data_IF_019021249718
#
_entry.id   IF_019021249718
#
_cell.length_a   1.000
_cell.length_b   1.000
_cell.length_c   1.000
_cell.angle_alpha   90.00
_cell.angle_beta   90.00
_cell.angle_gamma   90.00
#
_symmetry.space_group_name_H-M   'P 1'
#
loop_
_entity.id
_entity.type
_entity.pdbx_description
1 polymer ?
#
# COMPACT_ATOMS: atom_id res chain seq x y z
N UNK A 1 -24.25 -3.80 23.05
CA UNK A 1 -23.66 -2.83 21.95
C UNK A 1 -25.43 -1.70 21.60
N UNK A 2 -25.08 -0.41 22.38
CA UNK A 2 -26.21 0.61 22.12
C UNK A 2 -26.40 0.69 20.76
N UNK A 3 -27.62 0.51 19.78
CA UNK A 3 -28.39 0.58 18.27
C UNK A 3 -28.57 2.28 18.49
N UNK A 4 -28.86 3.26 19.03
CA UNK A 4 -29.18 4.56 18.97
C UNK A 4 -27.94 4.99 19.39
N UNK A 5 -26.60 4.56 19.67
CA UNK A 5 -25.34 5.05 19.84
C UNK A 5 -24.61 5.41 18.70
N UNK A 6 -24.93 4.10 17.78
CA UNK A 6 -24.60 4.09 16.33
C UNK A 6 -25.62 5.21 15.54
N UNK A 7 -26.64 5.09 14.98
CA UNK A 7 -27.72 5.72 14.54
C UNK A 7 -26.81 7.53 14.50
N UNK A 8 -26.76 7.86 15.75
CA UNK A 8 -26.37 8.86 16.18
C UNK A 8 -24.50 9.49 15.20
N UNK A 9 -24.13 7.96 15.13
CA UNK A 9 -22.64 8.25 15.03
C UNK A 9 -22.20 9.34 13.46
N UNK A 10 -21.04 9.95 13.11
CA UNK A 10 -20.56 10.13 11.93
C UNK A 10 -20.51 8.78 10.94
N UNK A 11 -20.54 7.55 11.39
CA UNK A 11 -20.52 6.59 10.34
C UNK A 11 -22.08 6.29 10.01
N UNK A 12 -22.93 6.06 11.03
CA UNK A 12 -24.39 5.94 10.73
C UNK A 12 -24.99 6.91 9.95
N UNK A 13 -24.54 8.18 10.23
CA UNK A 13 -25.17 9.29 9.27
C UNK A 13 -24.98 9.32 7.61
N UNK A 14 -23.60 8.82 7.37
CA UNK A 14 -22.74 8.48 6.57
C UNK A 14 -23.87 7.37 5.41
N UNK A 15 -23.48 6.31 6.24
CA UNK A 15 -24.44 5.06 5.80
C UNK A 15 -26.00 5.24 5.22
N UNK A 16 -26.81 5.78 6.70
CA UNK A 16 -28.19 6.36 6.12
C UNK A 16 -28.13 7.33 4.58
N UNK A 17 -27.46 8.44 4.64
CA UNK A 17 -27.57 9.22 3.26
C UNK A 17 -26.79 8.67 2.02
N UNK A 18 -26.30 7.54 2.95
CA UNK A 18 -25.50 6.72 1.03
C UNK A 18 -26.94 6.04 0.84
N UNK A 19 -27.63 5.71 1.59
CA UNK A 19 -28.86 4.54 0.62
C UNK A 19 -30.27 5.40 0.96
N UNK A 20 -30.83 6.29 1.47
CA UNK A 20 -31.69 7.35 1.49
C UNK A 20 -32.48 7.88 0.65
N UNK A 21 -31.47 8.00 -0.46
CA UNK A 21 -31.81 8.76 -1.78
C UNK A 21 -32.57 7.59 -2.78
N UNK A 22 -31.79 6.55 -2.39
CA UNK A 22 -32.33 5.00 -3.25
C UNK A 22 -33.53 4.63 -2.91
N UNK A 23 -34.34 4.57 -1.57
CA UNK A 23 -35.31 4.25 -1.05
C UNK A 23 -36.22 5.14 -1.09
N UNK A 24 -36.16 7.00 -1.52
CA UNK A 24 -37.14 7.92 -1.66
C UNK A 24 -37.28 7.52 -3.03
N UNK A 25 -36.63 7.53 -4.27
CA UNK A 25 -37.22 7.28 -5.59
C UNK A 25 -38.30 5.94 -5.49
N UNK A 26 -38.74 4.73 -4.52
CA UNK A 26 -39.32 3.92 -4.49
C UNK A 26 -40.75 4.20 -4.42
N UNK A 27 -40.93 4.87 -3.43
CA UNK A 27 -42.17 5.81 -2.89
C UNK A 27 -42.42 6.82 -3.67
N UNK A 28 -41.77 7.83 -4.51
CA UNK A 28 -42.47 9.07 -4.67
C UNK A 28 -42.39 9.10 -6.19
N UNK A 29 -42.92 8.61 -6.97
CA UNK A 29 -43.08 8.59 -8.76
C UNK A 29 -43.58 10.16 -9.58
N UNK A 30 -44.06 10.88 -8.80
CA UNK A 30 -44.23 12.16 -9.71
C UNK A 30 -42.69 12.77 -10.23
N UNK A 31 -43.12 13.16 -11.59
CA UNK A 31 -42.49 13.46 -12.96
C UNK A 31 -41.34 14.74 -12.22
N UNK A 32 -41.76 15.66 -11.43
CA UNK A 32 -41.14 17.05 -10.86
C UNK A 32 -40.27 16.00 -10.07
N UNK A 33 -40.24 15.17 -9.21
CA UNK A 33 -39.68 15.08 -8.13
C UNK A 33 -38.32 14.35 -8.09
N UNK A 34 -39.09 13.22 -9.96
CA UNK A 34 -38.17 12.34 -10.26
C UNK A 34 -36.19 12.83 -10.80
N UNK A 35 -36.73 14.17 -11.10
CA UNK A 35 -35.35 15.06 -11.24
C UNK A 35 -34.48 15.47 -10.29
N UNK A 36 -35.46 15.86 -9.10
CA UNK A 36 -34.49 16.26 -7.47
C UNK A 36 -33.97 15.17 -7.29
N UNK A 37 -35.03 14.01 -7.74
CA UNK A 37 -34.10 12.28 -7.09
C UNK A 37 -33.77 12.20 -7.84
N UNK A 38 -33.09 12.54 -9.09
CA UNK A 38 -32.03 12.44 -10.14
C UNK A 38 -30.80 13.13 -9.37
N UNK A 39 -30.83 14.49 -9.17
CA UNK A 39 -29.41 15.13 -9.11
C UNK A 39 -29.08 14.24 -7.22
N UNK A 40 -30.33 14.20 -6.48
CA UNK A 40 -29.53 13.31 -5.43
C UNK A 40 -28.56 11.85 -5.41
N UNK A 41 -29.01 11.69 -6.80
CA UNK A 41 -27.91 10.02 -6.84
C UNK A 41 -26.65 10.79 -7.12
N UNK A 42 -25.60 11.98 -6.86
CA UNK A 42 -25.14 12.02 -6.80
C UNK A 42 -24.38 12.19 -5.20
N UNK A 43 -25.07 12.14 -4.59
CA UNK A 43 -25.14 11.22 -2.98
C UNK A 43 -24.51 10.51 -2.62
N UNK A 44 -24.65 9.61 -3.74
CA UNK A 44 -23.75 8.05 -3.71
C UNK A 44 -22.15 8.21 -3.83
N UNK A 45 -21.64 9.50 -4.11
CA UNK A 45 -20.35 9.71 -3.86
C UNK A 45 -19.80 9.84 -2.42
N UNK A 46 -20.62 10.01 -1.55
CA UNK A 46 -20.58 10.03 -0.31
C UNK A 46 -20.55 8.71 0.06
N UNK A 47 -20.62 7.37 -0.74
CA UNK A 47 -20.34 6.17 -0.25
C UNK A 47 -18.80 5.82 -0.08
N UNK A 48 -18.07 6.73 -1.10
CA UNK A 48 -16.77 6.62 -0.78
C UNK A 48 -16.28 7.10 0.66
N UNK A 49 -16.85 7.65 1.39
CA UNK A 49 -16.99 7.88 2.79
C UNK A 49 -17.05 6.84 3.73
N UNK A 50 -17.70 5.42 3.06
CA UNK A 50 -17.53 4.05 3.89
C UNK A 50 -16.21 3.98 3.83
N UNK A 51 -15.00 4.16 2.87
CA UNK A 51 -13.61 3.99 2.62
C UNK A 51 -12.93 4.46 3.89
N UNK A 52 -13.45 5.35 4.49
CA UNK A 52 -12.91 5.93 6.34
C UNK A 52 -13.12 4.63 7.04
N UNK A 53 -13.65 3.65 7.15
CA UNK A 53 -13.60 2.39 7.78
C UNK A 53 -12.26 1.45 7.30
N UNK A 54 -11.92 1.76 6.50
CA UNK A 54 -10.71 1.21 6.20
C UNK A 54 -9.58 1.32 6.16
N UNK A 55 -9.61 3.34 6.98
CA UNK A 55 -8.28 3.76 7.02
C UNK A 55 -7.48 3.30 8.49
N UNK A 56 -8.33 2.55 9.49
CA UNK A 56 -7.34 1.96 10.22
C UNK A 56 -6.46 1.02 9.88
N UNK A 57 -6.78 0.00 8.67
CA UNK A 57 -5.73 -0.47 7.90
C UNK A 57 -4.62 0.27 6.88
N UNK A 58 -5.59 1.20 6.49
CA UNK A 58 -4.35 2.13 6.31
C UNK A 58 -3.00 2.84 6.71
N UNK A 59 -3.69 3.38 7.71
CA UNK A 59 -2.41 3.45 8.72
C UNK A 59 -1.52 2.42 9.28
N UNK A 60 -1.89 1.32 9.51
CA UNK A 60 -1.09 -0.09 9.46
C UNK A 60 -0.38 0.19 8.59
N UNK A 61 -0.39 0.12 6.77
CA UNK A 61 0.17 0.01 6.36
C UNK A 61 1.12 1.28 6.21
N UNK A 62 0.70 2.43 6.43
CA UNK A 62 1.64 3.35 6.11
C UNK A 62 2.52 3.63 7.45
N UNK A 63 2.40 3.15 8.65
CA UNK A 63 3.38 3.03 9.69
C UNK A 63 4.46 2.16 8.95
N UNK A 64 3.90 0.76 8.51
CA UNK A 64 4.57 -0.09 8.31
C UNK A 64 5.67 0.53 7.12
N UNK A 65 5.56 1.04 5.89
CA UNK A 65 6.36 1.90 5.21
C UNK A 65 7.07 2.79 5.60
N UNK A 66 6.52 3.66 6.56
CA UNK A 66 7.38 4.46 7.75
C UNK A 66 9.16 3.68 8.37
N UNK A 67 8.28 2.71 8.59
CA UNK A 67 9.66 1.80 9.14
C UNK A 67 10.21 0.86 8.65
N UNK A 68 10.06 0.97 7.26
CA UNK A 68 10.84 0.13 6.19
C UNK A 68 11.43 1.10 5.42
N UNK A 69 10.97 2.70 6.10
CA UNK A 69 11.94 3.60 4.74
C UNK A 69 13.84 3.89 4.52
N UNK A 70 14.24 3.72 5.53
CA UNK A 70 15.56 3.13 5.43
C UNK A 70 16.11 1.64 5.29
N UNK A 71 15.07 0.71 4.81
CA UNK A 71 15.65 -0.89 4.34
C UNK A 71 15.40 -0.29 3.21
N UNK A 72 14.02 0.35 2.43
CA UNK A 72 14.26 0.42 1.45
C UNK A 72 14.92 1.46 0.46
N UNK A 73 15.18 2.61 1.51
CA UNK A 73 16.53 3.46 1.12
C UNK A 73 17.64 3.24 0.50
N UNK A 74 18.08 2.31 1.68
CA UNK A 74 19.79 1.43 1.63
C UNK A 74 19.09 0.66 -0.11
N UNK A 75 18.16 0.23 -0.07
CA UNK A 75 18.10 -0.92 -1.25
C UNK A 75 18.64 -0.11 -2.18
N UNK A 76 17.58 0.94 -2.55
CA UNK A 76 17.36 1.83 -4.16
C UNK A 76 18.65 2.37 -4.04
N UNK A 77 19.73 2.41 -2.88
CA UNK A 77 21.23 2.72 -3.12
C UNK A 77 21.92 1.70 -4.06
N UNK A 78 21.74 0.51 -3.55
CA UNK A 78 22.35 -0.47 -4.21
C UNK A 78 22.03 -0.76 -5.54
N UNK A 79 20.46 -0.79 -5.82
CA UNK A 79 20.01 -0.80 -7.10
C UNK A 79 20.56 0.45 -8.17
N UNK A 80 20.63 1.31 -7.44
CA UNK A 80 21.53 2.76 -7.95
C UNK A 80 23.48 2.06 -8.09
N UNK A 81 23.97 1.61 -7.57
CA UNK A 81 25.02 1.25 -7.68
C UNK A 81 25.60 0.06 -8.72
N UNK A 82 24.39 -0.52 -8.65
CA UNK A 82 24.33 -2.00 -9.65
C UNK A 82 24.05 -1.15 -11.19
N UNK A 83 22.99 0.07 -11.22
CA UNK A 83 22.55 0.31 -12.19
C UNK A 83 23.54 1.74 -13.21
N UNK A 84 24.65 1.98 -11.76
CA UNK A 84 25.58 2.91 -12.26
C UNK A 84 26.99 1.63 -13.13
N UNK A 85 27.17 0.66 -12.68
CA UNK A 85 27.85 -0.30 -12.99
C UNK A 85 27.91 -0.75 -14.31
N UNK A 86 26.65 -1.35 -14.31
CA UNK A 86 26.12 -2.47 -15.58
C UNK A 86 26.23 -1.28 -17.10
N UNK A 87 25.61 0.16 -16.14
CA UNK A 87 25.36 1.18 -17.32
C UNK A 87 26.80 1.90 -18.11
N UNK A 88 27.74 1.58 -16.68
CA UNK A 88 29.06 2.56 -17.38
C UNK A 88 29.71 1.35 -18.57
N UNK A 89 29.47 0.29 -18.36
CA UNK A 89 30.22 -1.06 -18.90
C UNK A 89 28.90 -1.28 -20.32
N UNK A 90 27.94 -1.19 -20.34
CA UNK A 90 27.42 -0.93 -21.57
C UNK A 90 27.63 0.41 -22.29
N UNK A 91 27.85 1.53 -21.65
CA UNK A 91 28.57 2.19 -22.33
C UNK A 91 29.73 1.98 -23.16
N UNK A 92 30.68 1.68 -22.82
CA UNK A 92 32.00 1.08 -22.91
C UNK A 92 31.57 0.16 -23.63
N UNK A 93 31.27 -1.01 -24.02
CA UNK A 93 30.92 -1.82 -24.57
C UNK A 93 29.79 -1.44 -26.18
N UNK A 94 28.66 -0.93 -26.38
CA UNK A 94 27.88 -1.09 -26.89
C UNK A 94 28.61 0.75 -27.80
N UNK A 95 28.74 1.69 -26.94
CA UNK A 95 28.81 3.02 -27.37
C UNK A 95 28.05 3.62 -27.96
N UNK A 96 27.88 4.74 -28.98
CA UNK A 96 26.63 5.93 -29.24
C UNK A 96 26.20 5.16 -30.30
N UNK A 97 26.95 4.31 -31.39
CA UNK A 97 26.23 3.68 -32.72
C UNK A 97 24.86 3.07 -32.29
N UNK A 98 24.90 2.59 -31.18
CA UNK A 98 23.79 1.03 -30.67
C UNK A 98 22.98 1.66 -29.63
N UNK A 99 23.05 3.54 -29.17
CA UNK A 99 22.34 4.17 -28.54
C UNK A 99 22.93 4.29 -27.13
N UNK A 100 23.83 3.92 -26.77
CA UNK A 100 24.27 4.50 -25.64
C UNK A 100 25.06 5.59 -26.07
N UNK A 101 24.43 6.39 -25.85
CA UNK A 101 24.93 7.84 -25.95
C UNK A 101 25.72 8.35 -24.88
N UNK A 102 25.55 7.95 -23.71
CA UNK A 102 26.26 8.61 -22.59
C UNK A 102 26.07 8.03 -21.26
N UNK A 103 26.69 7.71 -19.91
CA UNK A 103 26.93 7.00 -19.21
C UNK A 103 25.25 7.15 -18.51
N UNK A 104 24.35 8.37 -18.13
CA UNK A 104 23.45 8.52 -17.76
C UNK A 104 21.92 7.87 -18.52
N UNK A 105 22.25 8.00 -20.00
CA UNK A 105 21.33 7.12 -20.67
C UNK A 105 21.36 5.38 -20.97
N UNK A 106 23.01 5.19 -20.46
CA UNK A 106 22.88 3.54 -20.18
C UNK A 106 22.60 3.18 -18.87
N UNK A 107 22.52 4.05 -17.57
CA UNK A 107 21.89 4.05 -16.65
C UNK A 107 20.28 3.59 -16.26
N UNK A 108 19.79 4.60 -17.57
CA UNK A 108 18.62 4.69 -17.59
C UNK A 108 17.75 3.20 -18.31
N UNK A 109 18.60 2.49 -19.32
CA UNK A 109 18.37 1.63 -19.83
C UNK A 109 18.19 0.25 -19.16
N UNK A 110 19.74 0.60 -18.21
CA UNK A 110 19.75 -0.62 -16.88
C UNK A 110 18.94 -0.60 -15.77
N UNK A 111 18.42 0.80 -15.63
CA UNK A 111 17.50 0.84 -14.85
C UNK A 111 15.98 0.01 -15.14
N UNK A 112 15.42 -0.01 -16.41
CA UNK A 112 14.39 -0.49 -17.25
C UNK A 112 14.72 -1.63 -17.08
N UNK A 113 15.80 -2.29 -18.00
CA UNK A 113 16.09 -3.69 -17.89
C UNK A 113 15.71 -3.91 -16.30
N UNK A 114 16.46 -4.19 -15.02
CA UNK A 114 16.43 -4.41 -13.84
C UNK A 114 15.19 -4.49 -13.42
N UNK A 115 14.43 -3.19 -13.84
CA UNK A 115 12.71 -3.15 -13.18
C UNK A 115 11.88 -4.10 -14.03
N UNK A 116 12.47 -4.72 -14.88
CA UNK A 116 11.96 -5.75 -15.97
C UNK A 116 10.31 -5.30 -16.99
N UNK A 117 10.80 -3.33 -16.94
CA UNK A 117 9.54 -2.72 -17.53
C UNK A 117 10.09 -3.25 -19.41
N UNK A 118 11.81 -3.21 -19.76
CA UNK A 118 11.57 -3.50 -21.18
C UNK A 118 11.24 -2.74 -21.97
N UNK A 119 11.82 -1.02 -22.22
CA UNK A 119 10.57 -0.40 -23.25
C UNK A 119 11.16 -0.72 -24.60
N UNK A 120 12.65 -1.25 -24.89
CA UNK A 120 12.76 -1.77 -26.20
C UNK A 120 13.21 -1.00 -26.93
N UNK A 121 13.39 0.49 -26.04
CA UNK A 121 14.02 2.02 -27.07
C UNK A 121 15.51 2.10 -27.39
N UNK A 122 15.79 0.96 -26.32
CA UNK A 122 17.42 0.95 -26.40
C UNK A 122 18.14 -0.69 -25.77
N UNK A 123 18.62 -1.51 -27.02
CA UNK A 123 18.91 -2.89 -26.80
C UNK A 123 20.29 -3.36 -27.42
N UNK A 124 21.19 -3.53 -26.47
CA UNK A 124 22.34 -4.44 -27.10
C UNK A 124 22.55 -4.68 -27.94
N UNK A 125 23.50 -4.42 -29.17
CA UNK A 125 23.53 -4.81 -30.46
C UNK A 125 24.56 -6.00 -31.04
N UNK A 126 25.44 -5.76 -29.52
CA UNK A 126 27.14 -7.01 -29.76
C UNK A 126 26.63 -7.88 -29.05
N UNK A 127 27.44 -9.14 -29.23
CA UNK A 127 27.51 -10.37 -28.60
C UNK A 127 27.93 -10.30 -27.14
N UNK A 128 28.76 -9.38 -27.04
CA UNK A 128 29.42 -9.05 -25.39
C UNK A 128 28.60 -8.04 -24.61
N UNK A 129 27.78 -7.50 -25.59
CA UNK A 129 27.06 -6.55 -24.52
C UNK A 129 25.40 -7.21 -24.37
N UNK A 130 24.93 -8.08 -25.26
CA UNK A 130 23.76 -9.43 -24.79
C UNK A 130 23.88 -10.37 -24.06
N UNK A 131 25.55 -10.92 -23.39
CA UNK A 131 26.16 -11.32 -22.39
C UNK A 131 25.73 -10.55 -21.07
N UNK A 132 26.29 -9.48 -20.73
CA UNK A 132 26.50 -8.23 -20.17
C UNK A 132 24.86 -8.07 -19.81
N UNK A 133 24.11 -7.51 -20.93
CA UNK A 133 22.60 -7.81 -20.54
C UNK A 133 22.06 -9.03 -19.73
N UNK A 134 21.90 -10.25 -20.28
CA UNK A 134 21.91 -11.28 -19.72
C UNK A 134 22.18 -11.50 -17.97
N UNK A 135 23.32 -11.10 -17.89
CA UNK A 135 23.99 -10.94 -16.38
C UNK A 135 23.21 -9.70 -15.45
N UNK A 136 22.77 -8.54 -16.34
CA UNK A 136 21.96 -7.57 -15.45
C UNK A 136 20.66 -8.09 -15.28
N UNK A 137 19.86 -8.93 -16.56
CA UNK A 137 18.27 -9.04 -16.22
C UNK A 137 18.44 -9.92 -14.94
N UNK A 138 19.43 -10.94 -15.31
CA UNK A 138 19.29 -12.44 -13.94
C UNK A 138 19.27 -11.50 -12.32
N UNK A 139 20.23 -10.22 -12.20
CA UNK A 139 20.23 -9.38 -11.11
C UNK A 139 19.07 -8.62 -10.84
N UNK A 140 18.59 -8.15 -11.83
CA UNK A 140 17.12 -7.40 -11.53
C UNK A 140 16.62 -8.74 -11.16
N UNK A 141 16.06 -10.16 -11.72
CA UNK A 141 15.54 -10.36 -11.28
C UNK A 141 15.22 -11.04 -9.95
N UNK A 142 16.72 -10.91 -8.83
CA UNK A 142 17.14 -11.06 -7.78
C UNK A 142 16.66 -9.89 -6.61
N UNK A 143 16.88 -8.87 -7.61
CA UNK A 143 16.27 -7.71 -6.98
C UNK A 143 15.26 -7.48 -6.48
N UNK A 144 14.40 -7.57 -7.41
CA UNK A 144 12.60 -7.35 -7.20
C UNK A 144 12.12 -8.48 -5.80
N UNK A 145 12.29 -9.15 -5.48
CA UNK A 145 12.00 -10.01 -4.23
C UNK A 145 12.18 -9.14 -3.07
N UNK A 146 13.13 -8.39 -2.92
CA UNK A 146 13.95 -7.71 -1.80
C UNK A 146 12.59 -6.63 -1.08
N UNK A 147 12.52 -5.52 -1.81
CA UNK A 147 11.68 -4.62 -1.62
C UNK A 147 10.43 -5.24 -0.72
N UNK A 148 9.78 -6.12 -1.38
CA UNK A 148 8.35 -7.22 -1.37
C UNK A 148 8.93 -7.69 0.35
N UNK A 149 9.68 -8.20 0.06
CA UNK A 149 10.06 -8.90 1.53
C UNK A 149 10.69 -7.77 2.56
N UNK A 150 11.10 -6.98 2.35
CA UNK A 150 11.04 -5.88 3.18
C UNK A 150 9.29 -5.63 3.83
N UNK A 151 9.14 -4.93 2.88
CA UNK A 151 7.77 -4.37 3.38
C UNK A 151 6.62 -5.39 3.60
N UNK A 152 6.69 -6.69 3.24
CA UNK A 152 6.08 -7.72 3.97
C UNK A 152 6.15 -8.18 5.59
N UNK A 153 7.75 -7.82 5.50
CA UNK A 153 7.87 -8.51 7.12
C UNK A 153 7.33 -6.80 8.29
N UNK A 154 7.56 -6.00 7.17
CA UNK A 154 7.34 -4.71 8.20
C UNK A 154 6.24 -5.21 8.49
N UNK A 155 4.53 -4.94 7.71
CA UNK A 155 3.54 -5.41 7.53
C UNK A 155 3.22 -6.19 8.58
N UNK A 156 3.70 -7.43 8.25
CA UNK A 156 3.62 -8.23 9.16
C UNK A 156 3.56 -8.06 11.08
N UNK A 157 5.13 -6.81 11.19
CA UNK A 157 5.13 -6.94 12.17
C UNK A 157 4.67 -5.97 13.05
N UNK A 158 4.15 -4.65 12.28
CA UNK A 158 2.74 -3.77 12.48
C UNK A 158 1.97 -4.64 12.80
N UNK A 159 0.94 -4.97 11.99
CA UNK A 159 -0.06 -5.92 12.39
C UNK A 159 0.19 -6.45 13.48
N UNK A 160 0.91 -7.61 13.75
CA UNK A 160 1.20 -8.23 15.18
C UNK A 160 1.27 -7.11 16.11
N UNK A 161 1.95 -5.80 16.13
CA UNK A 161 1.68 -5.04 17.44
C UNK A 161 0.76 -4.07 17.45
N UNK A 162 -0.38 -3.98 16.33
CA UNK A 162 -1.64 -3.78 16.14
C UNK A 162 -2.80 -4.40 16.99
N UNK A 163 -2.60 -5.82 16.28
CA UNK A 163 -3.16 -6.94 17.48
C UNK A 163 -2.79 -7.04 19.08
N UNK A 164 -1.46 -6.72 19.40
CA UNK A 164 -0.93 -6.67 21.13
C UNK A 164 -1.39 -5.34 21.41
N UNK A 165 -2.20 -4.93 21.29
CA UNK A 165 -2.83 -3.53 21.62
C UNK A 165 -4.13 -3.59 22.19
N UNK A 166 -4.62 -4.40 22.67
CA UNK A 166 -5.71 -4.63 23.82
C UNK A 166 -5.97 -3.66 24.54
N UNK A 167 -7.01 -2.83 24.42
CA UNK A 167 -7.17 -1.63 25.55
C UNK A 167 -8.13 -2.13 26.94
N UNK A 168 -7.24 -2.05 27.68
CA UNK A 168 -8.34 -2.34 29.47
C UNK A 168 -9.42 -1.16 29.08
N UNK A 169 -10.50 -1.65 29.11
CA UNK A 169 -12.24 -1.07 29.71
C UNK A 169 -12.05 -0.30 30.82
N UNK A 170 -11.27 -0.52 31.69
CA UNK A 170 -10.99 0.25 33.16
C UNK A 170 -10.63 0.98 33.42
N UNK A 171 -9.36 0.94 33.19
CA UNK A 171 -7.98 1.98 33.23
C UNK A 171 -7.58 2.21 31.76
N UNK A 172 -8.17 1.65 30.75
CA UNK A 172 -7.44 2.39 29.76
C UNK A 172 -6.25 2.03 29.36
N UNK A 173 -5.47 1.31 29.88
CA UNK A 173 -3.94 0.83 29.32
C UNK A 173 -3.83 0.20 27.92
N UNK A 174 -2.96 0.09 27.37
CA UNK A 174 -2.43 -0.29 26.38
C UNK A 174 -1.75 -1.23 26.34
N UNK A 175 -1.75 -2.25 25.34
CA UNK A 175 -0.50 -3.02 25.16
C UNK A 175 -0.58 -4.64 25.92
N UNK A 176 -1.75 -4.94 26.11
CA UNK A 176 -1.62 -5.96 26.33
C UNK A 176 -1.46 -6.97 26.04
N UNK A 177 -0.62 -8.40 26.04
CA UNK A 177 -0.60 -9.85 25.33
C UNK A 177 -1.77 -10.36 25.06
N UNK A 178 -1.84 -11.02 23.76
CA UNK A 178 -3.19 -11.21 23.06
C UNK A 178 -3.73 -12.29 23.98
N UNK A 179 -2.90 -13.18 24.86
CA UNK A 179 -3.72 -14.02 25.69
C UNK A 179 -3.71 -13.51 27.17
N UNK A 180 -3.83 -12.31 27.32
CA UNK A 180 -3.91 -11.89 28.56
C UNK A 180 -5.20 -11.79 28.87
N UNK A 181 -5.97 -12.22 30.06
CA UNK A 181 -7.28 -12.49 31.06
C UNK A 181 -7.25 -10.97 31.47
N UNK A 182 -6.72 -10.67 32.07
CA UNK A 182 -6.55 -9.81 33.37
C UNK A 182 -5.06 -8.22 32.85
N UNK A 183 -5.95 -7.05 33.07
CA UNK A 183 -4.57 -6.41 32.77
C UNK A 183 -3.46 -5.99 33.72
N UNK A 184 -3.10 -5.88 33.45
CA UNK A 184 -1.49 -5.64 34.12
C UNK A 184 -1.27 -3.95 35.27
N UNK A 185 -2.26 -3.69 35.21
CA UNK A 185 -2.06 -2.33 35.67
C UNK A 185 -3.11 -2.14 36.52
N UNK A 186 -4.97 -2.39 36.63
CA UNK A 186 -5.43 -2.89 37.51
C UNK A 186 -6.19 -3.75 37.92
N UNK A 187 -5.68 -4.87 37.17
CA UNK A 187 -6.44 -6.27 37.44
C UNK A 187 -7.54 -6.52 36.77
N UNK A 188 -8.61 -5.44 36.35
CA UNK A 188 -9.43 -6.05 35.46
C UNK A 188 -9.38 -6.95 34.08
N UNK A 189 -10.35 -7.62 34.07
CA UNK A 189 -10.68 -8.30 33.31
C UNK A 189 -10.71 -7.94 31.69
N UNK A 190 -10.25 -8.40 30.68
CA UNK A 190 -9.74 -7.88 29.59
C UNK A 190 -10.98 -8.85 28.51
N UNK A 191 -11.43 -7.73 27.63
CA UNK A 191 -12.39 -8.90 26.48
C UNK A 191 -11.24 -9.11 25.60
N UNK A 192 -11.39 -10.35 25.72
CA UNK A 192 -10.37 -11.80 25.09
C UNK A 192 -11.29 -11.49 23.88
N UNK A 193 -10.54 -10.83 22.39
CA UNK A 193 -11.56 -11.82 21.22
C UNK A 193 -11.51 -12.84 20.50
N UNK A 194 -10.77 -14.14 21.49
CA UNK A 194 -10.20 -15.18 21.19
C UNK A 194 -11.73 -16.64 21.44
N UNK A 195 -12.53 -15.99 22.68
CA UNK A 195 -13.37 -16.76 23.33
C UNK A 195 -14.98 -16.44 22.11
N UNK A 196 -15.50 -16.17 21.38
CA UNK A 196 -16.36 -16.02 20.37
C UNK A 196 -16.15 -16.70 19.02
#
# INVERSE_FOLDING_TARGET
PNRWRYISSVYGIVDLLSILPSYLGLFFADVTYLLIIRLLRVLRIFRVLKLIKYLDEANVLIRALFQARRKISVFFFVVMVFATIFGSIMYVVEGPANGFTSIPRSIYWTIVTITTVGYGDITPQTPLGQVVASLAMLTGYSIIAVPTGIVTAELAREMRHDELLIKCPNCGKKGHEHAADYCSRCGSELDNPSED
#
